data_IF_095909132850
#
_entry.id   IF_095909132850
#
_cell.length_a   1.000
_cell.length_b   1.000
_cell.length_c   1.000
_cell.angle_alpha   90.00
_cell.angle_beta   90.00
_cell.angle_gamma   90.00
#
_symmetry.space_group_name_H-M   'P 1'
#
loop_
_entity.id
_entity.type
_entity.pdbx_description
1 polymer ?
#
# COMPACT_ATOMS: atom_id res chain seq x y z
N UNK A 1 4.53 7.40 55.99
CA UNK A 1 3.44 7.76 55.04
C UNK A 1 3.51 6.67 53.56
N UNK A 2 2.60 5.71 53.92
CA UNK A 2 2.12 4.09 53.41
C UNK A 2 0.47 4.71 52.63
N UNK A 3 0.95 5.02 51.30
CA UNK A 3 -0.55 4.58 50.27
C UNK A 3 -0.53 3.31 50.26
N UNK A 4 -1.41 2.80 50.67
CA UNK A 4 -2.29 1.56 50.37
C UNK A 4 -3.76 1.72 49.27
N UNK A 5 -2.74 1.49 48.06
CA UNK A 5 -3.84 1.27 47.09
C UNK A 5 -4.58 0.06 47.33
N UNK A 6 -6.17 -0.11 47.37
CA UNK A 6 -6.43 -1.52 47.42
C UNK A 6 -7.49 -0.95 45.48
N UNK A 7 -7.24 -2.27 44.94
CA UNK A 7 -7.71 -2.75 43.82
C UNK A 7 -9.14 -3.37 43.88
N UNK A 8 -9.89 -2.52 43.92
CA UNK A 8 -11.69 -2.90 43.89
C UNK A 8 -11.71 -4.25 42.44
N UNK A 9 -12.05 -4.93 42.97
CA UNK A 9 -12.56 -6.04 41.88
C UNK A 9 -14.15 -5.80 41.53
N UNK A 10 -13.91 -5.34 40.04
CA UNK A 10 -15.44 -5.13 39.43
C UNK A 10 -16.11 -6.44 38.51
N UNK A 11 -16.63 -6.71 39.13
CA UNK A 11 -17.51 -8.07 38.63
C UNK A 11 -18.67 -7.00 37.45
N UNK A 12 -18.45 -7.97 36.15
CA UNK A 12 -19.66 -7.48 35.15
C UNK A 12 -20.59 -8.47 34.98
N UNK A 13 -21.98 -7.98 35.33
CA UNK A 13 -23.06 -8.81 35.78
C UNK A 13 -23.29 -8.77 33.93
N UNK A 14 -23.60 -10.45 33.24
CA UNK A 14 -24.56 -10.05 31.76
C UNK A 14 -25.39 -10.10 32.18
N UNK A 15 -26.28 -9.10 31.61
CA UNK A 15 -27.78 -9.02 31.49
C UNK A 15 -28.23 -7.68 30.80
N UNK A 16 -28.82 -8.05 29.74
CA UNK A 16 -30.03 -7.43 29.24
C UNK A 16 -29.98 -7.32 27.80
N UNK A 17 -30.85 -7.68 27.12
CA UNK A 17 -31.81 -7.90 26.17
C UNK A 17 -32.55 -6.36 26.02
N UNK A 18 -32.10 -5.71 24.75
CA UNK A 18 -32.25 -4.21 24.65
C UNK A 18 -32.53 -4.08 23.04
N UNK A 19 -34.05 -4.63 23.14
CA UNK A 19 -34.92 -4.39 21.37
C UNK A 19 -34.48 -3.16 21.27
N UNK A 20 -33.26 -2.96 19.76
CA UNK A 20 -33.19 -1.47 19.28
C UNK A 20 -34.14 -1.59 18.52
N UNK A 21 -34.96 -0.72 19.22
CA UNK A 21 -36.25 -0.04 18.82
C UNK A 21 -35.82 1.30 17.30
N UNK A 22 -35.22 0.88 16.53
CA UNK A 22 -34.86 2.23 15.25
C UNK A 22 -36.40 3.07 14.80
N UNK A 23 -35.57 4.34 15.28
CA UNK A 23 -35.89 5.36 14.74
C UNK A 23 -35.66 5.81 13.95
N UNK A 24 -36.87 5.34 12.32
CA UNK A 24 -36.51 6.23 11.20
C UNK A 24 -36.99 8.15 11.73
N UNK A 25 -36.25 8.00 11.15
CA UNK A 25 -36.35 10.00 11.42
C UNK A 25 -37.61 9.94 9.70
N UNK A 26 -38.83 10.82 10.85
CA UNK A 26 -39.84 11.29 9.92
C UNK A 26 -39.58 12.61 8.95
N UNK A 27 -39.08 12.33 7.75
CA UNK A 27 -38.86 12.78 6.61
C UNK A 27 -39.77 13.44 6.72
N UNK A 28 -40.13 14.86 6.88
CA UNK A 28 -40.36 15.64 6.12
C UNK A 28 -40.74 16.45 4.70
N UNK A 29 -41.89 16.53 4.22
CA UNK A 29 -41.58 16.51 2.42
C UNK A 29 -41.38 18.00 2.47
N UNK A 30 -40.00 17.28 2.25
CA UNK A 30 -39.12 18.77 1.77
C UNK A 30 -39.76 19.29 0.33
N UNK A 31 -40.09 20.65 -0.10
CA UNK A 31 -40.13 21.68 -0.92
C UNK A 31 -39.91 21.06 -2.14
N UNK A 32 -40.49 21.17 -2.99
CA UNK A 32 -40.15 20.89 -4.19
C UNK A 32 -38.82 21.15 -4.78
N UNK A 33 -37.58 20.86 -5.18
CA UNK A 33 -36.44 22.17 -5.79
C UNK A 33 -37.48 22.67 -6.98
N UNK A 34 -37.16 24.24 -6.96
CA UNK A 34 -37.82 25.19 -7.42
C UNK A 34 -36.17 25.06 -8.72
N UNK A 35 -36.40 24.60 -9.90
CA UNK A 35 -35.67 24.26 -11.39
C UNK A 35 -35.37 25.87 -11.43
N UNK A 36 -33.95 26.06 -11.04
CA UNK A 36 -33.81 27.22 -11.48
C UNK A 36 -32.92 26.51 -12.50
N UNK A 37 -33.85 27.34 -13.70
CA UNK A 37 -32.99 27.23 -15.29
C UNK A 37 -32.19 28.17 -15.22
N UNK A 38 -30.47 27.22 -15.50
CA UNK A 38 -29.35 27.69 -15.55
C UNK A 38 -29.26 28.19 -16.71
N UNK A 39 -28.48 29.48 -17.05
CA UNK A 39 -28.51 30.28 -18.55
C UNK A 39 -28.20 29.42 -19.05
N UNK A 40 -28.48 28.97 -20.03
CA UNK A 40 -27.79 28.83 -21.77
C UNK A 40 -26.60 29.55 -21.94
N UNK A 41 -24.94 28.56 -21.78
CA UNK A 41 -24.09 29.15 -21.50
C UNK A 41 -24.11 29.13 -23.48
N UNK A 42 -23.58 30.62 -23.77
CA UNK A 42 -23.45 30.67 -25.43
C UNK A 42 -22.51 30.12 -25.43
N UNK A 43 -22.65 29.08 -26.82
CA UNK A 43 -21.28 27.79 -27.10
C UNK A 43 -20.40 28.60 -28.26
N UNK A 44 -20.40 29.97 -27.94
CA UNK A 44 -19.36 30.63 -28.93
C UNK A 44 -18.22 31.09 -28.44
N UNK A 45 -17.38 30.40 -27.18
CA UNK A 45 -16.19 31.10 -26.68
C UNK A 45 -15.02 29.68 -26.72
N UNK A 46 -15.17 28.96 -27.39
CA UNK A 46 -14.09 27.90 -27.21
C UNK A 46 -12.89 28.25 -27.63
N UNK A 47 -11.92 28.66 -25.93
CA UNK A 47 -10.35 29.19 -26.68
C UNK A 47 -10.17 27.94 -27.00
N UNK A 48 -9.11 28.51 -27.58
CA UNK A 48 -8.33 26.84 -28.69
C UNK A 48 -7.87 26.20 -27.17
N UNK A 49 -8.01 24.51 -27.48
CA UNK A 49 -7.07 23.65 -26.86
C UNK A 49 -5.62 24.15 -26.16
N UNK A 50 -5.16 24.64 -24.62
CA UNK A 50 -4.19 24.95 -24.41
C UNK A 50 -2.94 23.94 -25.13
N UNK A 51 -2.21 24.54 -26.06
CA UNK A 51 -1.21 23.44 -26.64
C UNK A 51 0.12 23.02 -25.37
N UNK A 52 0.23 23.25 -24.37
CA UNK A 52 0.48 23.10 -23.22
C UNK A 52 0.45 21.33 -22.67
N UNK A 53 -1.17 20.77 -22.82
CA UNK A 53 -1.16 19.59 -22.09
C UNK A 53 -0.84 18.67 -23.33
N UNK A 54 -0.58 19.01 -24.76
CA UNK A 54 -0.01 18.07 -25.74
C UNK A 54 1.39 17.92 -25.36
N UNK A 55 1.97 18.83 -25.08
CA UNK A 55 3.30 19.23 -24.85
C UNK A 55 3.78 18.63 -23.72
N UNK A 56 3.24 18.40 -22.24
CA UNK A 56 3.21 17.83 -20.96
C UNK A 56 2.92 16.06 -21.25
N UNK A 57 2.22 15.69 -21.86
CA UNK A 57 1.51 14.07 -22.52
C UNK A 57 2.90 13.69 -23.23
N UNK A 58 3.45 14.72 -24.57
CA UNK A 58 4.68 13.92 -24.92
C UNK A 58 5.94 13.94 -24.33
N UNK A 59 5.91 15.55 -23.29
CA UNK A 59 7.37 15.30 -22.40
C UNK A 59 7.14 13.94 -21.71
N UNK A 60 6.49 13.52 -21.11
CA UNK A 60 6.20 12.49 -20.19
C UNK A 60 6.16 11.42 -20.55
N UNK A 61 5.41 11.01 -21.93
CA UNK A 61 5.78 9.58 -22.70
C UNK A 61 7.25 9.62 -23.25
N UNK A 62 8.02 10.44 -23.07
CA UNK A 62 9.09 10.64 -23.73
C UNK A 62 9.99 10.42 -22.63
N UNK A 63 9.90 11.07 -21.17
CA UNK A 63 10.05 10.61 -20.45
C UNK A 63 9.92 8.76 -19.62
N UNK A 64 8.77 8.73 -20.22
CA UNK A 64 8.35 7.34 -19.55
C UNK A 64 9.26 6.25 -20.04
N UNK A 65 9.98 5.52 -19.44
CA UNK A 65 10.76 4.41 -19.67
C UNK A 65 10.10 3.86 -20.22
N UNK A 66 10.67 3.45 -21.39
CA UNK A 66 10.21 2.13 -22.60
C UNK A 66 10.12 1.08 -21.91
N UNK A 67 9.25 -0.32 -21.73
CA UNK A 67 8.95 -0.86 -20.93
C UNK A 67 9.94 -2.15 -21.18
N UNK A 68 11.31 -1.88 -21.89
CA UNK A 68 12.43 -2.83 -22.32
C UNK A 68 13.63 -2.32 -21.41
N UNK A 69 13.49 -1.20 -21.33
CA UNK A 69 14.56 -0.36 -19.91
C UNK A 69 14.91 -1.14 -18.77
N UNK A 70 16.10 -1.54 -18.64
CA UNK A 70 16.91 -2.75 -17.92
C UNK A 70 16.24 -2.40 -16.41
N UNK A 71 16.30 -3.31 -15.35
CA UNK A 71 16.29 -2.86 -14.13
C UNK A 71 17.37 -3.20 -13.59
N UNK A 72 17.95 -2.12 -12.29
CA UNK A 72 18.74 -2.03 -11.80
C UNK A 72 18.31 -2.84 -10.71
N UNK A 73 19.54 -3.49 -9.70
CA UNK A 73 19.04 -3.82 -8.33
C UNK A 73 19.93 -3.04 -7.59
N UNK A 74 19.59 -2.45 -6.26
CA UNK A 74 20.06 -1.38 -5.80
C UNK A 74 20.28 -1.90 -3.91
N UNK A 75 20.99 -2.90 -3.51
CA UNK A 75 20.74 -3.38 -2.24
C UNK A 75 21.47 -1.90 -1.47
N UNK A 76 21.09 -1.67 -0.25
CA UNK A 76 21.12 -0.28 0.71
C UNK A 76 21.20 0.46 0.06
N UNK A 77 20.60 0.99 -1.17
CA UNK A 77 20.74 1.90 -1.86
C UNK A 77 21.68 1.71 -3.00
N UNK A 78 22.71 1.09 -3.12
CA UNK A 78 23.88 1.12 -3.48
C UNK A 78 23.36 0.43 -5.49
N UNK A 79 23.17 0.70 -6.29
CA UNK A 79 23.25 -0.21 -7.41
C UNK A 79 24.37 -0.91 -7.71
N UNK A 80 24.24 -2.09 -8.54
CA UNK A 80 24.82 -3.09 -8.49
C UNK A 80 24.37 -3.18 -10.08
N UNK A 81 24.33 -4.19 -10.88
CA UNK A 81 24.02 -5.54 -12.12
C UNK A 81 22.85 -5.19 -12.71
N UNK A 82 22.54 -4.74 -13.62
CA UNK A 82 21.23 -4.99 -14.49
C UNK A 82 20.83 -6.56 -14.34
N UNK A 83 19.30 -6.50 -14.14
CA UNK A 83 18.38 -7.81 -13.68
C UNK A 83 17.83 -8.11 -14.95
N UNK A 84 17.82 -9.28 -15.71
CA UNK A 84 17.03 -9.88 -16.60
C UNK A 84 15.58 -10.28 -16.45
N UNK A 85 15.61 -10.76 -15.32
CA UNK A 85 14.52 -11.52 -15.26
C UNK A 85 13.63 -11.84 -13.80
N UNK A 86 12.50 -11.94 -13.31
CA UNK A 86 12.21 -12.08 -12.18
C UNK A 86 12.96 -13.31 -11.29
N UNK A 87 13.06 -14.78 -11.81
CA UNK A 87 14.45 -15.47 -11.02
C UNK A 87 15.48 -14.67 -10.80
N UNK A 88 16.20 -13.94 -11.56
CA UNK A 88 17.44 -12.84 -11.14
C UNK A 88 17.12 -12.14 -9.80
N UNK A 89 16.00 -11.67 -10.18
CA UNK A 89 15.40 -10.48 -9.18
C UNK A 89 15.48 -11.84 -7.73
N UNK A 90 14.57 -12.91 -7.64
CA UNK A 90 14.33 -13.68 -6.46
C UNK A 90 15.73 -13.73 -6.13
N UNK A 91 16.43 -14.37 -7.00
CA UNK A 91 17.89 -14.83 -6.53
C UNK A 91 19.26 -13.55 -5.41
N UNK A 92 18.57 -12.41 -6.00
CA UNK A 92 19.47 -11.21 -5.33
C UNK A 92 18.21 -10.91 -4.16
N UNK A 93 16.88 -11.25 -4.35
CA UNK A 93 16.44 -11.06 -2.65
C UNK A 93 16.86 -12.05 -1.49
N UNK A 94 17.30 -13.59 -2.06
CA UNK A 94 17.73 -14.24 -1.46
C UNK A 94 18.72 -13.89 -0.57
N UNK A 95 20.01 -13.21 -1.18
CA UNK A 95 21.05 -12.42 -0.83
C UNK A 95 20.67 -11.58 0.39
N UNK A 96 19.42 -10.82 0.70
CA UNK A 96 18.89 -10.29 1.76
C UNK A 96 18.96 -11.54 2.95
N UNK A 97 19.85 -11.97 3.65
CA UNK A 97 20.02 -13.14 4.66
C UNK A 97 19.86 -12.49 6.31
N UNK A 98 20.00 -11.39 6.16
CA UNK A 98 19.37 -10.49 7.43
C UNK A 98 18.25 -9.91 7.90
N UNK A 99 17.84 -9.92 8.94
CA UNK A 99 16.51 -8.98 9.43
C UNK A 99 16.71 -7.41 9.75
N UNK A 100 16.51 -6.82 8.52
CA UNK A 100 16.21 -5.36 8.59
C UNK A 100 17.58 -4.89 7.33
N UNK A 101 17.80 -6.42 6.34
CA UNK A 101 18.40 -5.97 5.44
C UNK A 101 17.56 -5.27 3.64
N UNK A 102 17.51 -4.52 3.27
CA UNK A 102 16.60 -4.27 2.33
C UNK A 102 17.43 -3.50 1.25
N UNK A 103 16.34 -3.79 -0.13
CA UNK A 103 17.02 -2.98 -1.09
C UNK A 103 15.93 -2.85 -1.96
N UNK A 104 16.05 -2.46 -3.19
CA UNK A 104 15.40 -1.76 -3.86
C UNK A 104 15.78 -1.70 -5.38
N UNK A 105 14.75 -2.19 -6.18
CA UNK A 105 14.39 -2.54 -7.79
C UNK A 105 14.19 -1.51 -8.56
N UNK A 106 14.96 -0.68 -9.43
CA UNK A 106 13.96 0.06 -10.24
C UNK A 106 14.26 -0.23 -11.69
N UNK A 107 13.77 0.62 -12.71
CA UNK A 107 13.65 0.81 -14.01
C UNK A 107 14.86 1.73 -14.45
N UNK A 108 16.11 1.91 -15.45
CA UNK A 108 17.23 2.80 -15.44
C UNK A 108 15.79 4.47 -16.43
N UNK A 109 16.10 5.31 -15.60
CA UNK A 109 15.32 6.20 -16.18
C UNK A 109 13.84 5.81 -16.21
N UNK A 110 13.40 5.61 -14.79
CA UNK A 110 11.92 5.18 -14.70
C UNK A 110 11.89 5.55 -13.60
N UNK A 111 10.19 6.37 -13.57
CA UNK A 111 10.12 6.53 -11.88
C UNK A 111 9.45 5.28 -11.33
N UNK A 112 9.35 4.19 -11.77
CA UNK A 112 8.97 3.00 -11.31
C UNK A 112 10.05 2.13 -10.57
N UNK A 113 9.73 2.02 -8.62
CA UNK A 113 10.44 1.25 -8.21
C UNK A 113 9.59 0.04 -7.16
N UNK A 114 10.12 -0.79 -7.02
CA UNK A 114 10.14 -1.78 -6.26
C UNK A 114 11.29 -2.17 -4.79
N UNK A 115 10.38 -2.40 -3.51
CA UNK A 115 11.45 -1.97 -2.42
C UNK A 115 11.46 -3.82 -1.76
N UNK A 116 12.26 -4.17 -0.93
CA UNK A 116 11.89 -5.71 -0.30
C UNK A 116 12.26 -5.39 0.72
N UNK A 117 12.17 -5.25 2.22
CA UNK A 117 12.77 -5.50 3.64
C UNK A 117 12.56 -7.04 4.08
N UNK A 118 13.65 -7.79 4.44
CA UNK A 118 13.80 -8.81 5.10
C UNK A 118 13.14 -8.23 6.74
N UNK A 119 12.39 -9.62 7.11
CA UNK A 119 11.91 -9.28 8.27
C UNK A 119 11.42 -10.49 8.94
N UNK A 120 11.13 -10.55 10.06
CA UNK A 120 10.59 -12.13 10.98
C UNK A 120 9.45 -12.47 9.78
N UNK A 121 9.75 -13.83 9.60
CA UNK A 121 8.73 -15.08 8.70
C UNK A 121 8.82 -14.63 7.16
N UNK A 122 9.73 -13.61 6.35
CA UNK A 122 9.13 -13.25 5.18
C UNK A 122 10.12 -12.06 4.69
N UNK A 123 9.52 -11.48 3.96
CA UNK A 123 9.58 -10.05 3.33
C UNK A 123 8.86 -9.05 2.95
N UNK A 124 8.48 -7.41 3.26
CA UNK A 124 7.43 -6.62 3.11
C UNK A 124 7.89 -6.46 1.88
N UNK A 125 7.13 -6.12 0.59
CA UNK A 125 7.31 -5.40 -0.54
C UNK A 125 6.52 -4.07 -0.46
N UNK A 126 7.41 -2.98 -1.09
CA UNK A 126 6.75 -2.08 -1.30
C UNK A 126 6.92 -1.56 -2.48
N UNK A 127 5.90 -0.47 -3.20
CA UNK A 127 6.30 -0.16 -4.53
C UNK A 127 5.73 1.11 -4.72
N UNK A 128 5.96 2.39 -5.54
CA UNK A 128 5.81 3.43 -5.61
C UNK A 128 4.34 3.19 -6.05
N UNK A 129 3.75 4.64 -5.72
CA UNK A 129 2.39 4.51 -6.00
C UNK A 129 2.20 4.84 -7.82
N UNK A 130 1.35 5.91 -7.99
CA UNK A 130 0.89 6.05 -9.30
C UNK A 130 2.44 7.66 -9.39
N UNK A 131 2.82 7.29 -10.52
CA UNK A 131 3.96 8.31 -10.51
C UNK A 131 3.58 10.23 -10.77
N UNK A 132 3.80 10.82 -9.65
CA UNK A 132 3.13 11.82 -10.02
C UNK A 132 3.64 13.07 -8.34
N UNK A 133 2.79 13.77 -8.38
CA UNK A 133 3.45 14.80 -7.00
C UNK A 133 3.16 14.05 -5.61
N UNK A 134 1.91 12.83 -6.01
CA UNK A 134 1.77 12.21 -4.78
C UNK A 134 2.33 10.86 -4.73
N UNK A 135 3.63 10.88 -5.30
CA UNK A 135 3.67 9.38 -5.62
C UNK A 135 4.00 9.12 -4.08
N UNK A 136 3.34 8.62 -3.08
CA UNK A 136 3.77 7.48 -1.83
C UNK A 136 3.78 6.52 -1.94
N UNK A 137 4.63 5.69 -1.42
CA UNK A 137 4.75 4.36 -1.08
C UNK A 137 3.60 3.60 -0.70
N UNK A 138 3.60 2.16 -1.60
CA UNK A 138 2.24 1.34 -1.30
C UNK A 138 2.72 0.19 -0.57
N UNK A 139 1.97 -0.39 0.04
CA UNK A 139 2.83 -1.94 0.72
C UNK A 139 1.83 -2.97 -0.20
N UNK A 140 3.01 -4.23 -0.74
CA UNK A 140 1.66 -4.90 -1.15
C UNK A 140 1.25 -6.12 -0.09
N UNK A 141 0.01 -6.67 -0.47
CA UNK A 141 -0.28 -7.95 0.70
C UNK A 141 -1.15 -8.59 -0.81
N UNK A 142 -1.57 -9.68 0.05
CA UNK A 142 -1.87 -11.18 -0.47
C UNK A 142 -3.50 -10.74 -0.10
N UNK A 143 -4.25 -10.45 -1.58
CA UNK A 143 -5.89 -10.20 -2.32
C UNK A 143 -6.70 -10.77 -1.34
N UNK A 144 -8.01 -10.82 -0.69
CA UNK A 144 -8.46 -10.95 0.37
C UNK A 144 -8.36 -11.27 1.47
N UNK A 145 -6.96 -11.01 1.98
CA UNK A 145 -6.64 -11.14 3.55
C UNK A 145 -7.61 -9.97 3.96
N UNK A 146 -8.54 -9.61 5.07
CA UNK A 146 -8.98 -9.19 5.20
C UNK A 146 -8.01 -7.59 5.95
N UNK A 147 -8.99 -6.53 5.72
CA UNK A 147 -8.24 -5.45 6.28
C UNK A 147 -7.68 -5.64 7.61
N UNK A 148 -6.38 -5.68 7.78
CA UNK A 148 -6.27 -6.43 9.26
C UNK A 148 -6.28 -5.50 10.52
N UNK A 149 -7.41 -5.77 11.06
CA UNK A 149 -7.87 -5.15 12.91
C UNK A 149 -5.94 -5.18 13.05
N UNK A 150 -5.88 -4.07 13.64
CA UNK A 150 -4.43 -4.03 15.18
C UNK A 150 -4.75 -5.43 15.66
N UNK A 151 -4.46 -6.35 15.86
CA UNK A 151 -4.58 -7.05 17.04
C UNK A 151 -4.24 -6.11 17.92
N UNK A 152 -4.86 -6.35 19.25
CA UNK A 152 -5.01 -6.02 20.43
C UNK A 152 -3.52 -6.28 20.83
N UNK A 153 -2.54 -5.60 21.29
CA UNK A 153 -1.00 -5.48 21.57
C UNK A 153 -0.75 -6.82 22.61
N UNK A 154 -0.84 -8.10 22.55
CA UNK A 154 -0.55 -9.08 22.83
C UNK A 154 1.08 -9.27 22.68
N UNK A 155 2.00 -8.86 23.27
CA UNK A 155 3.55 -8.94 23.05
C UNK A 155 3.46 -10.12 23.93
N UNK A 156 3.73 -11.87 23.06
CA UNK A 156 3.84 -12.56 22.98
C UNK A 156 5.68 -12.75 23.51
N UNK A 157 6.00 -13.05 24.44
CA UNK A 157 7.56 -13.55 25.17
C UNK A 157 8.02 -14.94 24.90
N UNK A 158 8.94 -15.25 24.24
CA UNK A 158 9.24 -16.66 25.22
C UNK A 158 10.78 -16.35 25.29
N UNK A 159 11.59 -17.21 26.32
CA UNK A 159 12.65 -16.69 26.76
C UNK A 159 13.38 -15.32 26.49
N UNK A 160 12.65 -14.10 26.57
CA UNK A 160 12.75 -12.62 26.19
C UNK A 160 12.98 -12.29 24.66
N UNK A 161 12.82 -13.21 24.02
CA UNK A 161 12.57 -13.03 22.62
C UNK A 161 10.96 -12.99 22.61
N UNK A 162 10.44 -11.01 21.45
CA UNK A 162 9.50 -11.11 21.49
C UNK A 162 9.08 -11.90 19.91
N UNK A 163 7.90 -12.90 20.45
CA UNK A 163 7.32 -14.30 19.70
C UNK A 163 6.32 -14.38 18.76
N UNK A 164 5.97 -12.69 18.26
CA UNK A 164 4.87 -12.39 18.21
C UNK A 164 4.61 -12.90 16.15
N UNK A 165 5.12 -14.51 16.08
CA UNK A 165 4.26 -14.49 14.34
C UNK A 165 2.79 -14.56 14.04
N UNK A 166 2.72 -12.94 14.29
CA UNK A 166 1.43 -12.55 13.41
C UNK A 166 1.91 -13.20 11.79
N UNK A 167 1.25 -13.92 11.65
CA UNK A 167 0.92 -14.12 9.69
C UNK A 167 0.19 -12.74 9.37
N UNK A 168 1.00 -12.04 9.24
CA UNK A 168 0.77 -10.02 8.74
C UNK A 168 0.62 -10.87 7.36
N UNK A 169 -0.60 -10.43 6.70
CA UNK A 169 -1.09 -10.15 5.39
C UNK A 169 -0.07 -9.51 4.48
N UNK A 170 1.04 -8.66 4.89
CA UNK A 170 2.19 -8.21 3.96
C UNK A 170 3.01 -9.12 4.22
N UNK A 171 3.10 -9.84 4.68
CA UNK A 171 4.79 -10.64 4.53
C UNK A 171 4.56 -11.82 4.21
N UNK A 172 5.60 -11.60 2.59
CA UNK A 172 5.90 -12.67 1.65
C UNK A 172 6.46 -13.99 2.06
N UNK A 173 6.41 -14.90 1.62
CA UNK A 173 7.06 -15.79 2.37
C UNK A 173 8.10 -16.60 1.62
N UNK A 174 8.26 -16.17 0.24
CA UNK A 174 9.18 -16.72 -0.81
C UNK A 174 10.06 -15.95 -1.43
N UNK A 175 11.31 -16.18 -1.62
CA UNK A 175 12.23 -14.70 -2.57
C UNK A 175 11.47 -15.29 -3.95
N UNK A 176 11.14 -16.14 -4.43
CA UNK A 176 10.23 -16.51 -5.61
C UNK A 176 9.40 -15.40 -5.73
N UNK A 177 8.22 -15.59 -4.67
CA UNK A 177 7.14 -14.40 -4.64
C UNK A 177 7.60 -13.07 -4.79
N UNK A 178 8.21 -12.97 -4.08
CA UNK A 178 8.95 -11.30 -3.49
C UNK A 178 9.51 -10.89 -5.21
N UNK A 179 10.50 -11.66 -5.86
CA UNK A 179 10.83 -11.66 -7.10
C UNK A 179 10.08 -11.19 -8.17
N UNK A 180 8.84 -12.55 -8.09
CA UNK A 180 7.90 -12.27 -9.23
C UNK A 180 6.70 -10.66 -9.08
N UNK A 181 6.73 -10.50 -7.61
CA UNK A 181 6.07 -9.30 -7.17
C UNK A 181 6.46 -8.07 -7.84
N UNK A 182 8.56 -7.71 -7.43
CA UNK A 182 8.71 -6.27 -8.02
C UNK A 182 9.06 -6.31 -9.13
N UNK A 183 8.85 -7.62 -9.83
CA UNK A 183 9.34 -7.62 -11.73
C UNK A 183 8.02 -7.46 -12.08
N UNK A 184 7.17 -7.92 -11.65
CA UNK A 184 5.50 -7.89 -12.40
C UNK A 184 5.17 -5.93 -12.15
N UNK A 185 5.93 -5.56 -11.24
CA UNK A 185 5.16 -3.89 -10.67
C UNK A 185 6.06 -2.95 -11.73
N UNK A 186 7.82 -3.29 -11.56
CA UNK A 186 8.46 -2.66 -12.63
C UNK A 186 8.10 -3.13 -14.31
N UNK A 187 7.25 -3.37 -14.61
CA UNK A 187 6.51 -3.84 -15.85
C UNK A 187 5.29 -3.62 -16.18
N UNK A 188 4.26 -2.65 -15.26
CA UNK A 188 3.40 -1.36 -14.81
C UNK A 188 2.15 -2.74 -14.52
N UNK A 189 2.20 -3.87 -13.56
CA UNK A 189 1.11 -4.60 -13.34
C UNK A 189 1.41 -5.46 -11.93
N UNK A 190 0.77 -6.23 -11.37
CA UNK A 190 0.77 -6.66 -9.95
C UNK A 190 0.41 -8.37 -10.19
N UNK A 191 1.25 -9.62 -10.13
CA UNK A 191 0.69 -10.98 -9.96
C UNK A 191 -0.62 -11.02 -9.23
N UNK A 192 -1.47 -12.02 -9.60
CA UNK A 192 -2.41 -12.43 -9.38
C UNK A 192 -2.49 -12.58 -8.30
N UNK A 193 -3.55 -12.79 -7.26
CA UNK A 193 -3.52 -12.66 -5.66
C UNK A 193 -3.00 -11.93 -4.58
N UNK A 194 -2.50 -10.59 -5.20
CA UNK A 194 -1.86 -9.47 -4.69
C UNK A 194 -2.74 -8.33 -4.76
N UNK A 195 -2.61 -7.45 -3.93
CA UNK A 195 -3.64 -6.22 -4.02
C UNK A 195 -2.36 -4.80 -2.89
N UNK A 196 -2.77 -3.48 -3.69
CA UNK A 196 -1.80 -2.43 -2.90
C UNK A 196 -2.59 -2.32 -1.71
N UNK A 197 -1.88 -1.50 -0.65
CA UNK A 197 -2.49 -1.47 0.34
C UNK A 197 -1.73 0.23 0.92
N UNK A 198 -2.40 1.17 0.99
CA UNK A 198 -2.03 2.90 1.76
C UNK A 198 -1.39 2.43 2.74
N UNK A 199 0.23 2.96 2.62
CA UNK A 199 0.72 2.91 4.16
C UNK A 199 0.43 4.34 5.20
N UNK A 200 -0.71 4.31 5.75
CA UNK A 200 -0.94 4.81 7.23
C UNK A 200 0.37 5.21 7.45
N UNK A 201 0.42 6.77 7.51
CA UNK A 201 1.56 7.45 8.72
C UNK A 201 1.55 7.64 9.54
#
# INVERSE_FOLDING_TARGET
>A
MRINARLRKIELKEGDDVMSTRWLPRIAPEAAPRIELMPTVDDSTVAPPETGLVEEIEEWVRTSAKPSAPVMWCPFGHPENAIGGADQLARKVATLADIGEWAVARRTHGWTWAQCLRVEGGWIVEVNGIPGPDCFARRVTRAGTRRWLPPRRREVRRNGHLMALYARPDVIRTTGEVGAIMWSWLRGGLPEGFELQAIKA
#
